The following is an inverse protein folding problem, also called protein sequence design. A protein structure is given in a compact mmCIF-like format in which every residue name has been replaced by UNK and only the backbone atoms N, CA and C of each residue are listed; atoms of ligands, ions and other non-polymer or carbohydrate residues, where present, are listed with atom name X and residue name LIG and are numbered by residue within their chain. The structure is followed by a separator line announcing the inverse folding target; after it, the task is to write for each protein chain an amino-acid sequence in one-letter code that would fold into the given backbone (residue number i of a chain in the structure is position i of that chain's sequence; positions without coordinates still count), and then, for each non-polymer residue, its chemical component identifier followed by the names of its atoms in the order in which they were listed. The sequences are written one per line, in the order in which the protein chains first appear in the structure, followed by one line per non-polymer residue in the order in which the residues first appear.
data_IF_844691505379
#
_entry.id   IF_844691505379
#
_cell.length_a   1.000
_cell.length_b   1.000
_cell.length_c   1.000
_cell.angle_alpha   90.00
_cell.angle_beta   90.00
_cell.angle_gamma   90.00
#
_symmetry.space_group_name_H-M   'P 1'
#
loop_
_entity.id
_entity.type
_entity.pdbx_description
1 polymer ?
#
# COMPACT_ATOMS: atom_id res chain seq x y z
N UNK A 1 9.68 3.19 4.94
CA UNK A 1 11.17 2.44 4.91
C UNK A 1 11.39 0.91 5.21
N UNK A 2 10.56 0.44 5.69
CA UNK A 2 11.32 -0.30 6.79
C UNK A 2 10.62 -2.31 6.10
N UNK A 3 9.34 -2.01 6.30
CA UNK A 3 9.16 -3.54 5.31
C UNK A 3 9.75 -3.60 4.00
N UNK A 4 9.91 -2.47 3.43
CA UNK A 4 9.94 -2.60 2.21
C UNK A 4 11.91 -3.04 1.27
N UNK A 5 12.41 -2.60 2.05
CA UNK A 5 13.91 -2.92 1.63
C UNK A 5 14.48 -4.36 1.80
N UNK A 6 13.46 -5.14 2.91
CA UNK A 6 13.84 -6.26 3.09
C UNK A 6 13.20 -7.25 1.97
N UNK A 7 11.82 -7.22 1.63
CA UNK A 7 11.46 -7.42 0.29
C UNK A 7 11.95 -7.43 -0.49
N UNK A 8 12.47 -5.93 -1.08
CA UNK A 8 14.00 -6.29 -2.27
C UNK A 8 14.52 -6.94 -1.71
N UNK A 9 15.44 -7.30 -0.83
CA UNK A 9 16.65 -8.09 -0.85
C UNK A 9 16.47 -9.31 -0.81
N UNK A 10 15.34 -9.63 -0.45
CA UNK A 10 14.69 -11.56 -0.16
C UNK A 10 14.09 -11.68 -1.64
N UNK A 11 13.15 -10.44 -2.15
CA UNK A 11 12.97 -11.20 -3.52
C UNK A 11 13.49 -10.80 -4.75
N UNK A 12 15.10 -10.05 -4.99
CA UNK A 12 15.74 -10.08 -6.03
C UNK A 12 16.95 -11.30 -5.63
N UNK A 13 16.87 -11.72 -4.57
CA UNK A 13 17.89 -13.23 -3.75
C UNK A 13 17.05 -14.47 -4.43
N UNK A 14 15.57 -14.43 -3.98
CA UNK A 14 14.37 -15.56 -4.57
C UNK A 14 14.42 -15.54 -5.80
N UNK A 15 14.47 -14.43 -6.79
CA UNK A 15 14.48 -14.49 -8.27
C UNK A 15 15.33 -14.51 -8.65
N UNK A 16 16.83 -14.42 -8.31
CA UNK A 16 18.17 -14.59 -8.91
C UNK A 16 18.41 -16.01 -8.53
N UNK A 17 17.62 -17.20 -7.63
CA UNK A 17 17.47 -18.62 -6.95
C UNK A 17 16.16 -19.35 -8.24
N UNK A 18 15.46 -18.93 -8.86
CA UNK A 18 14.35 -19.14 -9.33
C UNK A 18 13.16 -20.01 -8.76
N UNK A 19 13.02 -19.40 -7.28
CA UNK A 19 11.79 -19.66 -7.09
C UNK A 19 10.48 -18.58 -6.94
N UNK A 20 10.15 -19.10 -8.81
CA UNK A 20 9.10 -17.71 -9.31
C UNK A 20 7.60 -18.24 -8.45
N UNK A 21 7.75 -19.65 -8.03
CA UNK A 21 6.39 -19.69 -7.11
C UNK A 21 5.88 -19.56 -6.08
N UNK A 22 7.37 -19.03 -5.03
CA UNK A 22 7.02 -19.10 -3.67
C UNK A 22 6.86 -17.11 -3.49
N UNK A 23 7.36 -16.40 -4.82
CA UNK A 23 6.84 -15.00 -4.81
C UNK A 23 5.76 -14.63 -4.87
N UNK A 24 4.48 -15.34 -5.56
CA UNK A 24 3.23 -15.06 -5.45
C UNK A 24 2.46 -15.14 -3.89
N UNK A 25 3.66 -16.25 -3.15
CA UNK A 25 3.07 -16.69 -1.87
C UNK A 25 3.19 -15.50 -1.13
N UNK A 26 4.25 -14.93 -0.57
CA UNK A 26 5.12 -14.38 -0.45
C UNK A 26 4.41 -12.66 -0.59
N UNK A 27 4.27 -12.53 -1.42
CA UNK A 27 2.98 -11.04 -2.01
C UNK A 27 1.87 -11.42 -1.15
N UNK A 28 1.49 -12.52 -1.19
CA UNK A 28 0.23 -12.36 -0.65
C UNK A 28 -0.22 -12.61 1.05
N UNK A 29 1.07 -13.10 1.21
CA UNK A 29 1.45 -13.02 3.12
C UNK A 29 1.70 -11.90 3.53
N UNK A 30 2.38 -10.85 2.63
CA UNK A 30 2.91 -9.79 3.14
C UNK A 30 1.00 -8.92 2.99
N UNK A 31 0.31 -9.00 1.86
CA UNK A 31 -1.04 -7.90 2.00
C UNK A 31 -1.46 -8.47 3.09
N UNK A 32 -1.82 -9.93 3.61
CA UNK A 32 -2.16 -10.59 4.66
C UNK A 32 -2.04 -9.34 5.88
N UNK A 33 -0.68 -9.63 6.24
CA UNK A 33 -0.11 -9.14 7.42
C UNK A 33 0.01 -7.28 7.04
N UNK A 34 -0.22 -6.53 6.09
CA UNK A 34 0.03 -5.35 6.04
C UNK A 34 -1.48 -4.69 6.03
N UNK A 35 -2.70 -5.70 5.35
CA UNK A 35 -3.77 -5.21 5.92
C UNK A 35 -4.14 -5.54 7.57
N UNK A 36 -3.94 -6.44 8.30
CA UNK A 36 -4.29 -6.52 9.55
C UNK A 36 -3.39 -5.30 10.17
N UNK A 37 -1.97 -5.19 9.80
CA UNK A 37 -1.69 -4.09 10.61
C UNK A 37 -2.13 -2.53 10.31
N UNK A 38 -2.88 -2.45 9.22
CA UNK A 38 -3.46 -1.11 8.23
C UNK A 38 -5.11 -1.43 9.52
N UNK A 39 -5.64 -2.77 9.57
CA UNK A 39 -6.89 -2.48 10.40
C UNK A 39 -6.21 -2.31 11.96
N UNK A 40 -5.10 -2.91 12.44
CA UNK A 40 -4.94 -2.47 13.68
C UNK A 40 -5.02 -0.80 13.89
N UNK A 41 -4.10 -0.29 12.84
CA UNK A 41 -3.92 1.05 12.68
C UNK A 41 -5.07 2.27 12.61
N UNK A 42 -6.20 1.69 12.30
CA UNK A 42 -7.23 2.35 11.75
C UNK A 42 -8.28 2.26 13.30
N UNK A 43 -7.80 2.01 14.05
CA UNK A 43 -8.33 1.64 16.05
C UNK A 43 -8.52 3.31 16.24
N UNK A 44 -7.26 3.41 16.55
CA UNK A 44 -6.86 4.50 17.09
C UNK A 44 -7.23 6.01 16.18
N UNK A 45 -7.19 5.92 14.61
CA UNK A 45 -7.77 6.76 13.68
C UNK A 45 -9.29 6.73 13.97
N UNK A 46 -10.29 6.04 14.20
CA UNK A 46 -11.60 5.89 14.28
C UNK A 46 -11.33 7.10 15.98
N UNK A 47 -10.89 6.84 17.00
CA UNK A 47 -10.80 7.44 18.61
C UNK A 47 -10.08 8.79 18.20
N UNK A 48 -9.80 9.06 16.54
CA UNK A 48 -8.58 10.34 16.95
C UNK A 48 -8.62 11.64 17.40
N UNK A 49 -9.60 12.10 17.45
CA UNK A 49 -10.50 13.25 18.14
C UNK A 49 -10.37 13.39 19.33
N UNK A 50 -10.85 12.40 20.44
CA UNK A 50 -10.81 12.84 22.05
C UNK A 50 -9.35 12.45 22.08
N UNK A 51 -8.14 11.67 21.27
CA UNK A 51 -6.90 11.32 21.74
C UNK A 51 -5.98 13.12 21.64
N UNK A 52 -6.78 13.19 20.15
CA UNK A 52 -6.23 14.90 19.76
C UNK A 52 -6.41 15.98 21.02
N UNK A 53 -7.54 15.96 21.57
CA UNK A 53 -8.11 16.78 22.71
C UNK A 53 -7.31 16.43 23.83
N UNK A 54 -6.98 14.98 24.30
CA UNK A 54 -6.23 14.60 25.10
C UNK A 54 -4.60 15.20 24.84
N UNK A 55 -4.27 15.50 24.06
CA UNK A 55 -2.51 15.79 23.38
C UNK A 55 -2.48 17.46 23.72
N UNK A 56 -3.71 18.06 24.18
CA UNK A 56 -3.82 19.74 24.25
C UNK A 56 -4.42 20.17 23.12
N UNK A 57 -5.00 19.49 21.66
CA UNK A 57 -5.48 20.52 20.79
C UNK A 57 -6.52 21.40 20.79
N UNK A 58 -7.05 22.28 20.42
CA UNK A 58 -8.07 22.57 20.64
C UNK A 58 -9.31 22.34 19.97
N UNK A 59 -10.59 21.88 20.08
CA UNK A 59 -11.74 21.52 19.85
C UNK A 59 -11.95 21.36 18.08
N UNK A 60 -11.77 22.60 17.39
CA UNK A 60 -11.84 22.37 16.51
C UNK A 60 -10.95 22.47 15.39
N UNK A 61 -9.87 22.38 16.01
CA UNK A 61 -8.70 21.61 15.14
C UNK A 61 -9.06 20.15 15.40
N UNK A 62 -9.23 19.41 16.55
CA UNK A 62 -9.35 17.94 16.70
C UNK A 62 -10.40 17.43 16.09
N UNK A 63 -11.68 18.31 15.94
CA UNK A 63 -12.46 17.78 14.91
C UNK A 63 -11.93 17.59 13.71
N UNK A 64 -11.65 18.85 12.85
CA UNK A 64 -11.40 19.38 11.84
C UNK A 64 -10.09 17.69 11.26
N UNK A 65 -9.10 17.55 11.95
CA UNK A 65 -7.64 16.62 12.10
C UNK A 65 -8.87 15.28 11.99
N UNK A 66 -9.40 14.85 12.62
CA UNK A 66 -9.98 13.41 13.14
C UNK A 66 -11.02 13.24 11.77
N UNK A 67 -11.58 14.28 10.81
CA UNK A 67 -12.79 13.83 9.69
C UNK A 67 -11.40 13.68 9.05
N UNK A 68 -10.38 14.71 8.77
CA UNK A 68 -9.72 14.45 7.69
C UNK A 68 -8.87 13.04 7.96
N UNK A 69 -8.46 12.33 8.79
CA UNK A 69 -7.96 10.94 9.35
C UNK A 69 -8.99 9.89 8.99
N UNK A 70 -9.91 10.23 9.00
CA UNK A 70 -10.91 9.05 8.52
C UNK A 70 -11.15 9.44 7.12
N UNK A 71 -11.32 10.13 6.31
CA UNK A 71 -11.60 10.57 5.03
C UNK A 71 -9.96 9.68 4.22
N UNK A 72 -9.15 10.11 4.83
CA UNK A 72 -7.33 8.66 4.31
C UNK A 72 -7.54 7.42 4.95
N UNK A 73 -8.13 6.91 5.55
CA UNK A 73 -8.56 5.24 5.82
C UNK A 73 -8.94 4.43 5.07
N UNK A 74 -9.51 5.08 3.58
CA UNK A 74 -9.52 3.82 2.51
C UNK A 74 -8.13 3.97 1.61
N UNK A 75 -7.38 5.02 1.92
CA UNK A 75 -6.05 5.16 1.31
C UNK A 75 -4.69 4.19 2.01
N UNK A 76 -5.35 4.08 3.17
CA UNK A 76 -4.13 3.18 3.94
C UNK A 76 -4.32 2.27 3.82
N UNK A 77 -5.71 1.40 3.33
CA UNK A 77 -5.92 -0.08 2.70
C UNK A 77 -5.37 -0.49 1.01
N UNK A 78 -5.34 0.70 0.27
CA UNK A 78 -5.03 0.72 -0.61
C UNK A 78 -3.35 0.90 -1.10
N UNK A 79 -2.53 1.43 0.22
CA UNK A 79 -1.25 1.45 0.07
C UNK A 79 -0.89 0.11 0.75
N UNK A 80 -1.63 -0.63 1.64
CA UNK A 80 -1.55 -1.68 2.11
C UNK A 80 -1.27 -3.08 1.19
N UNK A 81 -2.23 -3.04 0.03
CA UNK A 81 -2.19 -3.62 -1.53
C UNK A 81 -0.43 -3.08 -2.62
N UNK A 82 -0.88 -2.33 -2.71
CA UNK A 82 -0.02 -1.59 -3.56
C UNK A 82 1.68 -1.76 -2.94
N UNK A 83 2.25 -1.96 -1.74
CA UNK A 83 3.45 -1.65 -1.33
C UNK A 83 3.48 -3.39 -1.74
N UNK A 84 2.99 -4.69 -1.46
CA UNK A 84 3.77 -6.07 -1.91
C UNK A 84 3.54 -6.13 -3.32
N UNK A 85 2.13 -5.55 -3.92
CA UNK A 85 1.98 -5.32 -5.14
C UNK A 85 3.35 -5.33 -6.01
N UNK A 86 3.86 -4.12 -5.79
CA UNK A 86 4.74 -3.21 -6.43
C UNK A 86 6.24 -3.95 -6.08
N UNK A 87 6.58 -4.49 -4.97
CA UNK A 87 7.63 -5.35 -4.63
C UNK A 87 7.84 -6.97 -5.47
N UNK A 88 6.74 -7.00 -5.63
CA UNK A 88 6.84 -8.52 -6.56
C UNK A 88 6.64 -8.05 -7.98
N UNK A 89 6.49 -6.89 -8.62
CA UNK A 89 6.51 -6.66 -9.72
C UNK A 89 8.86 -6.11 -10.04
N UNK A 90 9.06 -5.32 -9.01
CA UNK A 90 10.24 -5.34 -8.92
C UNK A 90 11.14 -6.37 -8.59
N UNK A 91 10.91 -7.04 -7.88
CA UNK A 91 11.39 -8.82 -7.81
C UNK A 91 11.84 -9.14 -9.28
N UNK A 92 10.73 -9.45 -9.97
CA UNK A 92 10.99 -9.57 -11.05
C UNK A 92 11.01 -9.19 -12.58
N UNK A 93 11.97 -7.87 -12.12
CA UNK A 93 12.59 -6.67 -13.16
C UNK A 93 11.28 -6.38 -14.01
N UNK A 94 10.10 -6.10 -13.44
CA UNK A 94 8.71 -5.69 -14.67
C UNK A 94 9.16 -4.40 -13.90
N UNK A 95 9.70 -3.84 -14.29
CA UNK A 95 9.67 -2.26 -13.90
C UNK A 95 9.73 -1.72 -14.37
N UNK A 96 9.70 -1.87 -16.11
CA UNK A 96 9.30 -0.89 -16.91
C UNK A 96 7.59 -0.62 -17.00
N UNK A 97 6.84 -1.88 -17.16
CA UNK A 97 5.35 -2.36 -16.70
C UNK A 97 5.04 -0.83 -15.94
N UNK A 98 5.22 -1.15 -15.03
CA UNK A 98 5.62 -0.73 -13.91
C UNK A 98 5.75 0.52 -13.49
N UNK A 99 6.60 1.52 -14.04
CA UNK A 99 6.84 2.76 -14.29
C UNK A 99 5.42 3.20 -15.52
N UNK A 100 5.35 2.64 -16.61
CA UNK A 100 4.54 3.33 -17.61
C UNK A 100 3.07 3.36 -16.63
N UNK A 101 2.78 2.25 -15.71
CA UNK A 101 1.44 2.28 -15.01
C UNK A 101 1.52 3.45 -14.35
N UNK A 102 2.45 3.82 -13.95
CA UNK A 102 3.05 4.93 -12.31
C UNK A 102 2.11 6.64 -13.24
N UNK A 103 3.24 6.48 -14.58
CA UNK A 103 3.54 7.98 -15.06
C UNK A 103 1.98 8.16 -15.76
N UNK A 104 1.11 7.10 -16.34
CA UNK A 104 -0.27 7.49 -16.94
C UNK A 104 -1.18 7.28 -15.41
N UNK A 105 -1.09 7.29 -14.45
CA UNK A 105 -2.27 7.64 -12.95
C UNK A 105 -1.65 8.87 -12.47
N UNK A 106 -0.16 9.19 -11.98
CA UNK A 106 0.28 10.29 -11.82
C UNK A 106 -0.23 11.76 -12.31
N UNK A 107 -0.13 11.58 -13.60
CA UNK A 107 -0.39 13.06 -14.46
C UNK A 107 -1.57 13.35 -13.90
N UNK A 108 -2.58 12.39 -14.65
CA UNK A 108 -3.93 12.68 -14.47
C UNK A 108 -4.10 13.22 -13.24
N UNK A 109 -3.51 12.74 -12.07
CA UNK A 109 -4.32 12.94 -10.86
C UNK A 109 -3.44 14.35 -9.96
N UNK A 110 -2.17 14.31 -10.69
CA UNK A 110 -1.84 15.95 -10.25
C UNK A 110 -2.66 16.83 -11.06
N UNK A 111 -3.08 16.52 -11.82
CA UNK A 111 -4.29 17.61 -12.76
C UNK A 111 -5.16 17.78 -11.91
N UNK A 112 -6.09 16.77 -11.25
CA UNK A 112 -7.22 16.58 -11.09
C UNK A 112 -7.45 16.72 -9.74
N UNK A 113 -6.06 17.17 -8.83
CA UNK A 113 -5.74 17.64 -7.38
C UNK A 113 -5.63 18.94 -7.66
N UNK A 114 -4.85 19.50 -8.84
CA UNK A 114 -4.97 20.99 -9.08
C UNK A 114 -5.89 21.76 -9.33
N UNK A 115 -6.99 21.14 -10.38
CA UNK A 115 -8.13 21.70 -10.63
C UNK A 115 -9.13 21.50 -9.50
N UNK A 116 -9.15 20.32 -8.62
CA UNK A 116 -9.84 20.27 -7.66
C UNK A 116 -9.71 21.20 -6.59
N UNK A 117 -8.38 21.91 -6.40
CA UNK A 117 -7.73 23.02 -5.41
C UNK A 117 -8.32 23.88 -5.42
N UNK A 118 -7.69 24.58 -6.69
CA UNK A 118 -7.36 26.00 -7.54
C UNK A 118 -9.34 26.38 -8.33
N UNK A 119 -9.44 25.63 -9.12
CA UNK A 119 -10.78 25.89 -9.79
C UNK A 119 -12.22 25.37 -9.21
N UNK A 120 -12.44 24.49 -8.81
CA UNK A 120 -13.43 23.91 -7.93
C UNK A 120 -13.55 24.27 -6.73
N UNK A 121 -12.57 25.40 -6.10
CA UNK A 121 -12.14 25.13 -4.58
C UNK A 121 -12.59 24.40 -3.84
N UNK A 122 -12.70 23.20 -4.41
CA UNK A 122 -12.87 21.89 -3.45
C UNK A 122 -11.92 21.98 -1.66
N UNK A 123 -13.00 22.00 -0.85
CA UNK A 123 -11.99 22.09 0.35
C UNK A 123 -10.94 20.87 0.48
N UNK A 124 -9.86 20.88 1.73
CA UNK A 124 -9.12 19.60 1.49
C UNK A 124 -10.09 18.00 1.18
N UNK A 125 -10.35 17.87 1.81
CA UNK A 125 -11.55 16.51 1.37
C UNK A 125 -11.64 16.52 -0.02
N UNK A 126 -11.56 17.22 -0.66
CA UNK A 126 -11.70 16.98 -2.46
C UNK A 126 -10.40 16.60 -2.79
N UNK A 127 -9.35 16.86 -2.33
CA UNK A 127 -7.97 16.47 -2.76
C UNK A 127 -7.72 15.15 -2.13
N UNK A 128 -8.17 15.03 -0.80
CA UNK A 128 -8.18 13.28 -0.30
C UNK A 128 -9.08 12.59 -1.59
N UNK A 129 -9.85 12.98 -1.46
CA UNK A 129 -11.19 11.65 -2.81
C UNK A 129 -10.08 11.47 -4.15
N UNK A 130 -10.00 12.62 -4.35
CA UNK A 130 -8.93 12.64 -5.93
C UNK A 130 -7.49 11.48 -5.30
N UNK A 131 -7.29 12.15 -4.40
CA UNK A 131 -6.04 11.01 -4.04
C UNK A 131 -6.47 9.52 -3.37
N UNK A 132 -7.84 9.17 -2.78
CA UNK A 132 -7.97 7.59 -2.70
C UNK A 132 -8.23 6.85 -3.95
N UNK A 133 -9.07 7.83 -4.99
CA UNK A 133 -9.62 7.17 -6.16
C UNK A 133 -8.43 7.05 -7.25
N UNK A 134 -7.48 7.82 -7.14
CA UNK A 134 -6.15 7.56 -8.04
C UNK A 134 -5.16 6.40 -6.75
N UNK A 135 -5.41 5.96 -5.94
CA UNK A 135 -4.80 5.44 -5.52
C UNK A 135 -5.76 3.88 -5.49
N UNK A 136 -6.32 3.49 -5.47
CA UNK A 136 -7.18 2.40 -5.34
C UNK A 136 -7.32 1.76 -7.18
N UNK A 137 -7.31 3.20 -7.95
CA UNK A 137 -7.14 2.74 -9.34
C UNK A 137 -5.85 2.46 -9.77
N UNK A 138 -4.87 2.73 -9.48
CA UNK A 138 -3.76 1.96 -9.11
C UNK A 138 -3.34 0.67 -8.75
N UNK A 139 -3.86 0.45 -7.83
CA UNK A 139 -4.19 -0.79 -7.35
C UNK A 139 -4.64 -1.63 -7.99
N UNK A 140 -6.19 -1.17 -8.82
CA UNK A 140 -6.57 -2.35 -9.67
C UNK A 140 -5.65 -2.35 -10.55
N UNK A 141 -5.54 -1.67 -11.42
CA UNK A 141 -4.68 -1.80 -12.71
C UNK A 141 -3.51 -2.75 -12.53
N UNK A 142 -2.52 -2.23 -11.58
CA UNK A 142 -1.24 -3.28 -10.77
C UNK A 142 -1.66 -4.50 -10.99
N UNK A 143 -3.17 -4.73 -10.16
CA UNK A 143 -3.49 -6.18 -9.77
C UNK A 143 -3.99 -6.86 -11.31
N UNK A 144 -4.74 -6.46 -12.20
CA UNK A 144 -5.16 -6.82 -13.10
C UNK A 144 -3.97 -7.05 -14.43
N UNK A 145 -2.68 -6.01 -13.97
CA UNK A 145 -1.73 -6.79 -14.99
C UNK A 145 -0.92 -8.03 -14.41
N UNK A 146 -0.96 -8.00 -13.37
CA UNK A 146 -0.19 -8.78 -12.49
C UNK A 146 -1.31 -10.49 -12.95
N UNK A 147 -2.46 -9.99 -12.29
CA UNK A 147 -3.30 -11.59 -12.90
C UNK A 147 -3.54 -11.87 -14.49
N UNK A 148 -3.52 -10.85 -15.61
CA UNK A 148 -3.44 -11.25 -16.72
C UNK A 148 -1.96 -11.18 -17.28
N UNK A 149 -1.12 -10.54 -17.54
CA UNK A 149 0.15 -10.74 -18.29
C UNK A 149 0.48 -12.01 -18.26
N UNK A 150 1.29 -12.68 -19.10
CA UNK A 150 1.70 -13.70 -19.29
C UNK A 150 3.26 -13.64 -18.13
N UNK A 151 3.73 -12.74 -18.37
CA UNK A 151 5.18 -12.55 -17.66
C UNK A 151 5.03 -12.97 -16.16
N UNK A 152 3.68 -12.95 -15.61
CA UNK A 152 3.30 -12.76 -14.46
C UNK A 152 2.45 -14.46 -14.24
N UNK A 153 2.11 -15.10 -15.08
CA UNK A 153 1.61 -16.64 -15.31
C UNK A 153 2.39 -17.35 -14.71
N UNK A 154 3.66 -17.52 -15.15
CA UNK A 154 4.26 -18.58 -14.15
C UNK A 154 4.78 -18.50 -12.55
N UNK A 155 4.30 -16.76 -11.94
CA UNK A 155 4.59 -16.50 -10.31
C UNK A 155 3.87 -16.37 -9.69
N UNK A 156 2.57 -16.22 -10.53
CA UNK A 156 1.18 -15.89 -9.98
C UNK A 156 0.07 -16.79 -10.48
N UNK A 157 0.22 -18.04 -9.92
CA UNK A 157 -0.92 -19.28 -10.02
C UNK A 157 -2.33 -19.22 -9.05
N UNK A 158 -2.44 -17.49 -8.75
CA UNK A 158 -3.88 -16.91 -8.22
C UNK A 158 -3.84 -17.40 -6.53
N UNK A 159 -5.02 -17.13 -5.62
CA UNK A 159 -4.13 -16.79 -4.08
C UNK A 159 -4.61 -18.45 -3.14
N UNK A 160 -3.48 -18.53 -2.47
CA UNK A 160 -3.10 -19.78 -2.22
C UNK A 160 -3.56 -19.70 -0.71
N UNK A 161 -4.36 -21.03 0.00
CA UNK A 161 -4.49 -20.88 1.02
C UNK A 161 -2.89 -20.77 2.31
N UNK A 162 -1.86 -21.65 1.68
CA UNK A 162 -0.48 -21.15 2.13
C UNK A 162 -0.16 -19.65 2.88
N UNK A 163 -1.16 -18.85 1.90
CA UNK A 163 -0.80 -17.69 2.75
C UNK A 163 -0.94 -16.94 4.02
N UNK A 164 -1.86 -17.65 4.78
CA UNK A 164 -2.38 -17.62 5.94
C UNK A 164 -1.59 -18.36 7.12
N UNK A 165 -0.76 -19.29 6.62
CA UNK A 165 0.41 -20.19 7.15
C UNK A 165 1.73 -19.51 7.42
N UNK A 166 2.26 -19.18 9.10
CA UNK A 166 3.72 -18.54 8.96
C UNK A 166 3.53 -17.09 9.07
N UNK A 167 2.25 -16.47 9.36
CA UNK A 167 2.44 -14.66 8.62
C UNK A 167 2.90 -14.02 10.85
N UNK A 168 3.18 -14.90 11.93
CA UNK A 168 3.70 -14.33 12.61
C UNK A 168 5.47 -14.17 13.04
N UNK A 169 6.03 -15.75 12.08
CA UNK A 169 7.40 -15.36 11.71
C UNK A 169 7.83 -14.84 11.02
N UNK A 170 6.78 -14.45 10.03
CA UNK A 170 7.00 -13.18 8.73
C UNK A 170 7.24 -12.10 9.41
N UNK A 171 6.22 -11.71 10.58
CA UNK A 171 6.04 -10.35 10.94
C UNK A 171 7.28 -10.36 12.14
N UNK A 172 8.12 -11.35 12.76
CA UNK A 172 9.10 -11.23 13.73
C UNK A 172 10.28 -10.58 12.82
N UNK A 173 10.79 -11.67 11.90
CA UNK A 173 11.82 -11.65 10.41
C UNK A 173 11.49 -10.22 10.14
N UNK A 174 10.18 -8.86 9.74
CA UNK A 174 10.34 -8.09 9.24
C UNK A 174 10.81 -6.82 10.44
N UNK A 175 10.31 -7.24 11.55
CA UNK A 175 10.40 -6.24 12.59
C UNK A 175 11.86 -6.50 13.35
N UNK A 176 12.61 -7.51 12.94
CA UNK A 176 13.73 -7.55 13.67
C UNK A 176 14.56 -6.77 11.97
N UNK A 177 14.44 -6.64 10.81
CA UNK A 177 15.12 -6.50 9.61
C UNK A 177 14.24 -4.40 9.69
N UNK A 178 13.32 -3.89 10.26
CA UNK A 178 13.17 -2.51 10.83
C UNK A 178 14.00 -2.35 11.83
N UNK A 179 14.47 -3.03 12.80
CA UNK A 179 15.44 -2.37 14.01
C UNK A 179 16.26 -2.18 13.64
N UNK A 180 17.14 -3.05 12.35
CA UNK A 180 18.56 -2.93 11.91
C UNK A 180 18.82 -2.10 11.42
N UNK A 181 17.88 -1.77 10.52
CA UNK A 181 17.90 0.01 10.17
C UNK A 181 18.04 1.08 10.77
N UNK A 182 17.59 0.98 11.87
CA UNK A 182 17.73 2.37 13.15
C UNK A 182 19.05 2.08 13.73
#
# INVERSE_FOLDING_TARGET
ASMGNALETLGGQAFGAGEYDMLGIYAQRSIIILLGAAFLLSIPCFFSEPLLKIFGQSADIAKEASFLLKCMLPQLFASALNFPLQRFLYAQSLIIPLLCISVSLVLPQMLLSWVAAFRLNLSLVGIIIVQNVSCWLFTAIQFLYITNSDSCKSSWRGFSVCAFYQLTSFLQLSLSSSIMIL
#
